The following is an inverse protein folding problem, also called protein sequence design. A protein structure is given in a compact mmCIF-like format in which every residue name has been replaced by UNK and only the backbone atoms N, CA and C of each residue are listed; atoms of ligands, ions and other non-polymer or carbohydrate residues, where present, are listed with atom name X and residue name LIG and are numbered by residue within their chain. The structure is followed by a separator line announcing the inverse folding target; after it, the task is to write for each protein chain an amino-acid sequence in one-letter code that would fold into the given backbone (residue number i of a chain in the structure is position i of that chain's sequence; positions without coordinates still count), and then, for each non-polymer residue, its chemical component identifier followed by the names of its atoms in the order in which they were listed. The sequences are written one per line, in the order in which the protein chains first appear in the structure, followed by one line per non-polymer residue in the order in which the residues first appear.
data_IF_298559579309
#
_entry.id   IF_298559579309
#
_cell.length_a   1.000
_cell.length_b   1.000
_cell.length_c   1.000
_cell.angle_alpha   90.00
_cell.angle_beta   90.00
_cell.angle_gamma   90.00
#
_symmetry.space_group_name_H-M   'P 1'
#
loop_
_entity.id
_entity.type
_entity.pdbx_description
1 polymer ?
#
# COMPACT_ATOMS: atom_id res chain seq x y z
N UNK A 1 -11.95 29.73 -16.47
CA UNK A 1 -11.07 30.32 -15.94
C UNK A 1 -9.80 29.07 -16.53
N UNK A 2 -8.80 29.31 -17.56
CA UNK A 2 -7.50 28.39 -17.74
C UNK A 2 -6.25 28.43 -16.99
N UNK A 3 -6.19 27.68 -16.43
CA UNK A 3 -4.76 27.15 -15.62
C UNK A 3 -4.01 27.75 -16.58
N UNK A 4 -2.33 28.96 -16.79
CA UNK A 4 -1.65 29.02 -17.02
C UNK A 4 -0.98 27.76 -17.54
N UNK A 5 -0.22 27.51 -18.29
CA UNK A 5 0.80 26.10 -19.20
C UNK A 5 1.64 25.89 -18.42
N UNK A 6 2.06 27.19 -17.40
CA UNK A 6 3.28 26.78 -16.76
C UNK A 6 2.65 25.81 -15.46
N UNK A 7 1.86 25.30 -14.75
CA UNK A 7 1.48 25.13 -13.76
C UNK A 7 1.53 23.36 -13.61
N UNK A 8 1.34 23.02 -14.84
CA UNK A 8 1.57 21.38 -14.76
C UNK A 8 2.82 20.48 -14.47
N UNK A 9 3.95 21.30 -14.91
CA UNK A 9 4.98 20.73 -14.18
C UNK A 9 5.57 21.02 -13.00
N UNK A 10 4.78 21.89 -12.12
CA UNK A 10 4.70 22.11 -10.79
C UNK A 10 3.97 20.95 -9.96
N UNK A 11 2.91 20.78 -10.80
CA UNK A 11 2.38 19.45 -9.93
C UNK A 11 3.12 18.33 -10.27
N UNK A 12 3.69 18.26 -11.46
CA UNK A 12 4.56 16.82 -11.61
C UNK A 12 5.61 16.84 -10.31
N UNK A 13 6.22 18.08 -10.39
CA UNK A 13 7.86 17.97 -9.28
C UNK A 13 6.77 17.85 -7.65
N UNK A 14 6.27 18.50 -7.53
CA UNK A 14 5.36 18.36 -6.23
C UNK A 14 4.73 17.16 -5.59
N UNK A 15 3.47 16.92 -6.47
CA UNK A 15 2.90 15.76 -6.23
C UNK A 15 3.44 14.13 -6.56
N UNK A 16 3.96 14.39 -7.95
CA UNK A 16 5.10 13.15 -8.33
C UNK A 16 6.17 12.85 -7.65
N UNK A 17 7.20 13.65 -7.91
CA UNK A 17 8.59 13.64 -7.14
C UNK A 17 8.67 14.14 -5.63
N UNK A 18 8.35 15.15 -4.99
CA UNK A 18 8.42 15.14 -3.73
C UNK A 18 7.29 14.23 -2.63
N UNK A 19 5.78 14.55 -3.72
CA UNK A 19 5.07 13.45 -2.92
C UNK A 19 5.55 12.31 -2.72
N UNK A 20 6.00 11.82 -3.92
CA UNK A 20 6.69 10.03 -4.13
C UNK A 20 7.68 9.75 -3.13
N UNK A 21 8.71 11.03 -3.18
CA UNK A 21 9.60 10.82 -1.67
C UNK A 21 9.33 10.78 -0.47
N UNK A 22 8.21 11.51 -0.59
CA UNK A 22 7.69 11.68 0.86
C UNK A 22 7.01 10.07 1.34
N UNK A 23 6.22 9.28 0.04
CA UNK A 23 5.51 8.22 0.35
C UNK A 23 6.43 7.05 0.62
N UNK A 24 7.22 7.12 0.15
CA UNK A 24 8.66 6.23 -0.18
C UNK A 24 9.20 6.33 1.25
N UNK A 25 9.83 7.36 1.78
CA UNK A 25 10.38 7.60 3.09
C UNK A 25 9.43 7.43 4.48
N UNK A 26 8.25 7.93 4.70
CA UNK A 26 7.22 7.71 5.17
C UNK A 26 6.94 6.20 5.59
N UNK A 27 6.82 5.43 4.28
CA UNK A 27 6.18 3.87 4.23
C UNK A 27 7.29 3.40 4.44
N UNK A 28 8.83 3.22 3.54
CA UNK A 28 9.66 2.13 3.92
C UNK A 28 9.60 2.21 5.46
N UNK A 29 10.30 3.50 5.96
CA UNK A 29 10.74 3.87 7.38
C UNK A 29 10.20 2.67 8.44
N UNK A 30 8.69 2.93 8.72
CA UNK A 30 8.00 2.29 9.99
C UNK A 30 7.75 0.80 9.30
N UNK A 31 7.54 0.74 8.41
CA UNK A 31 7.84 -0.79 8.28
C UNK A 31 8.75 -1.45 8.06
N UNK A 32 10.14 -1.34 7.66
CA UNK A 32 11.39 -1.79 8.08
C UNK A 32 11.24 -2.24 9.18
N UNK A 33 11.00 -0.73 10.24
CA UNK A 33 11.56 -0.90 11.64
C UNK A 33 10.26 -2.19 12.42
N UNK A 34 8.94 -1.97 12.46
CA UNK A 34 8.41 -2.76 12.82
C UNK A 34 8.39 -4.36 12.70
N UNK A 35 9.22 -4.67 10.78
CA UNK A 35 9.57 -6.20 11.19
C UNK A 35 9.93 -6.37 11.99
N UNK A 36 11.38 -5.77 12.37
CA UNK A 36 12.24 -5.74 13.56
C UNK A 36 11.91 -5.97 14.66
N UNK A 37 10.70 -5.35 15.37
CA UNK A 37 9.74 -5.37 16.91
C UNK A 37 9.28 -6.11 16.53
N UNK A 38 8.56 -7.55 15.51
CA UNK A 38 7.54 -8.44 15.27
C UNK A 38 8.45 -9.72 14.47
N UNK A 39 9.24 -10.38 15.17
CA UNK A 39 10.56 -11.18 14.03
C UNK A 39 9.22 -12.22 13.83
N UNK A 40 8.63 -12.68 14.97
CA UNK A 40 7.34 -14.19 14.13
C UNK A 40 6.28 -13.78 13.97
N UNK A 41 6.04 -12.62 14.05
CA UNK A 41 4.79 -12.20 13.32
C UNK A 41 4.56 -11.19 12.75
N UNK A 42 5.51 -11.39 11.36
CA UNK A 42 6.26 -10.01 10.52
C UNK A 42 4.49 -9.81 9.33
N UNK A 43 3.83 -10.68 8.84
CA UNK A 43 2.70 -10.45 8.23
C UNK A 43 1.74 -9.91 8.66
N UNK A 44 1.07 -10.01 10.41
CA UNK A 44 0.51 -9.23 11.22
C UNK A 44 0.69 -8.08 11.44
N UNK A 45 1.99 -7.75 11.79
CA UNK A 45 2.61 -6.57 12.44
C UNK A 45 2.43 -5.51 11.04
N UNK A 46 3.23 -6.00 9.87
CA UNK A 46 3.13 -5.12 8.31
C UNK A 46 1.62 -4.86 8.42
N UNK A 47 0.55 -5.84 8.12
CA UNK A 47 -0.63 -5.58 7.69
C UNK A 47 -1.32 -4.66 8.51
N UNK A 48 -0.89 -4.71 9.94
CA UNK A 48 -1.98 -3.69 10.86
C UNK A 48 -1.41 -2.48 10.06
N UNK A 49 0.43 -1.64 10.04
CA UNK A 49 0.58 -0.59 9.57
C UNK A 49 0.18 -0.45 8.44
N UNK A 50 -0.15 -1.51 7.55
CA UNK A 50 -0.73 -1.03 6.23
C UNK A 50 -2.10 -0.87 5.76
N UNK A 51 -2.97 -1.10 6.64
CA UNK A 51 -3.95 -1.25 6.72
C UNK A 51 -4.55 0.09 6.87
N UNK A 52 -3.85 1.33 7.32
CA UNK A 52 -3.70 2.76 7.32
C UNK A 52 -4.22 3.34 6.18
N UNK A 53 -3.45 2.37 5.06
CA UNK A 53 -3.93 3.29 3.78
C UNK A 53 -5.01 2.90 3.17
N UNK A 54 -5.88 2.10 3.47
CA UNK A 54 -7.44 1.80 3.31
C UNK A 54 -8.49 2.26 4.42
N UNK A 55 -8.05 2.80 5.15
CA UNK A 55 -8.87 3.78 6.43
C UNK A 55 -8.54 4.87 6.08
N UNK A 56 -7.41 5.41 5.47
CA UNK A 56 -7.30 6.90 5.04
C UNK A 56 -8.11 7.28 3.62
N UNK A 57 -7.84 5.94 2.87
CA UNK A 57 -8.92 6.45 1.59
C UNK A 57 -10.38 6.90 1.96
N UNK A 58 -11.23 6.08 3.02
CA UNK A 58 -12.49 6.29 3.48
C UNK A 58 -12.50 7.41 3.96
N UNK A 59 -11.78 8.02 4.96
CA UNK A 59 -11.92 9.25 5.60
C UNK A 59 -11.60 10.40 5.07
N UNK A 60 -10.43 10.28 4.23
CA UNK A 60 -9.97 11.51 3.02
C UNK A 60 -10.81 12.01 2.38
N UNK A 61 -11.29 11.08 1.51
CA UNK A 61 -12.43 11.21 0.39
C UNK A 61 -13.46 12.11 0.06
N UNK A 62 -14.36 12.12 1.79
CA UNK A 62 -15.20 12.99 1.78
C UNK A 62 -14.96 14.47 2.37
N UNK A 63 -13.68 13.90 3.74
CA UNK A 63 -13.72 15.23 4.02
C UNK A 63 -12.95 16.03 2.95
N UNK A 64 -11.95 15.90 1.82
CA UNK A 64 -11.48 16.63 0.77
C UNK A 64 -12.44 17.22 -0.14
N UNK A 65 -13.68 16.21 -0.17
CA UNK A 65 -14.80 17.01 -1.15
C UNK A 65 -15.45 18.12 -0.19
N UNK A 66 -15.40 17.80 0.80
CA UNK A 66 -16.44 18.87 1.72
C UNK A 66 -15.49 20.03 1.54
N UNK A 67 -14.03 20.15 2.44
CA UNK A 67 -12.79 21.21 2.15
C UNK A 67 -12.88 21.77 0.64
N UNK A 68 -13.32 20.66 -0.25
CA UNK A 68 -13.12 21.43 -1.79
C UNK A 68 -14.27 22.17 -2.12
N UNK A 69 -15.46 22.16 -1.56
CA UNK A 69 -16.55 22.50 -1.80
C UNK A 69 -16.81 23.83 -1.14
N UNK A 70 -16.04 24.14 0.05
CA UNK A 70 -16.22 24.88 1.17
C UNK A 70 -14.78 26.26 0.88
N UNK A 71 -14.00 25.87 1.00
CA UNK A 71 -12.25 26.52 0.75
C UNK A 71 -12.17 26.41 -0.74
N UNK A 72 -12.56 25.32 -1.43
CA UNK A 72 -11.66 25.73 -3.09
C UNK A 72 -10.50 24.62 -2.64
N UNK A 73 -9.67 24.22 -3.93
CA UNK A 73 -9.26 23.21 -4.30
C UNK A 73 -7.34 23.50 -3.57
N UNK A 74 -7.08 24.53 -3.56
CA UNK A 74 -5.44 25.29 -3.00
C UNK A 74 -5.63 25.16 -1.66
N UNK A 75 -6.55 25.60 -1.02
CA UNK A 75 -6.66 25.99 0.02
C UNK A 75 -6.59 24.44 0.81
N UNK A 76 -7.83 23.58 -0.22
CA UNK A 76 -7.59 22.18 1.00
C UNK A 76 -6.40 21.34 0.59
N UNK A 77 -5.35 21.79 -0.60
CA UNK A 77 -4.15 20.88 -0.51
C UNK A 77 -3.50 21.31 0.78
N UNK A 78 -3.58 22.63 1.02
CA UNK A 78 -3.07 23.72 2.12
C UNK A 78 -3.23 22.79 3.47
N UNK A 79 -4.26 22.72 3.92
CA UNK A 79 -5.17 22.11 4.89
C UNK A 79 -4.75 20.59 4.96
N UNK A 80 -4.99 19.93 3.97
CA UNK A 80 -4.65 18.47 4.69
C UNK A 80 -3.24 17.97 4.47
N UNK A 81 -2.06 19.19 3.71
CA UNK A 81 -0.52 19.18 3.38
C UNK A 81 0.06 19.38 4.92
N UNK A 82 -0.86 20.40 5.62
CA UNK A 82 -0.13 21.23 7.11
C UNK A 82 -0.74 19.56 7.98
N UNK A 83 -1.48 19.86 8.14
CA UNK A 83 -2.43 18.07 8.99
C UNK A 83 -1.69 17.19 9.00
N UNK A 84 -1.38 16.58 7.64
CA UNK A 84 -0.30 15.41 7.66
C UNK A 84 0.79 15.66 7.92
N UNK A 85 1.32 16.54 7.96
CA UNK A 85 2.87 16.67 8.22
C UNK A 85 2.82 16.75 9.68
N UNK A 86 1.93 17.63 10.18
CA UNK A 86 1.99 17.33 11.95
C UNK A 86 1.84 16.68 12.44
N UNK A 87 0.97 15.57 11.81
CA UNK A 87 0.66 13.84 12.23
C UNK A 87 1.95 13.25 12.05
N UNK A 88 2.73 13.03 10.93
CA UNK A 88 3.59 12.38 10.37
C UNK A 88 4.80 12.82 11.54
N UNK A 89 5.02 13.78 11.88
CA UNK A 89 6.09 14.40 13.16
C UNK A 89 5.61 13.81 13.66
N UNK A 90 4.66 14.29 14.97
CA UNK A 90 4.38 13.48 15.76
C UNK A 90 4.39 11.93 15.70
N UNK A 91 4.20 10.98 14.90
CA UNK A 91 4.11 9.28 14.87
C UNK A 91 5.36 8.98 14.89
N UNK A 92 6.35 10.53 13.69
CA UNK A 92 7.65 10.02 13.91
C UNK A 92 8.70 9.92 15.09
N UNK A 93 8.83 10.93 16.48
CA UNK A 93 8.63 10.71 17.43
C UNK A 93 8.84 9.02 17.95
N UNK A 94 7.77 8.26 17.91
CA UNK A 94 7.95 6.83 18.14
C UNK A 94 8.65 5.83 17.82
N UNK A 95 8.81 6.81 16.27
CA UNK A 95 9.57 4.97 15.30
C UNK A 95 10.95 5.02 16.16
N UNK A 96 11.32 4.11 16.97
CA UNK A 96 12.50 4.01 17.73
C UNK A 96 12.65 2.00 17.02
N UNK A 97 14.25 1.92 16.68
CA UNK A 97 14.45 0.86 16.48
C UNK A 97 14.81 -0.35 17.92
N UNK A 98 14.26 -1.77 17.38
CA UNK A 98 14.55 -2.21 19.09
C UNK A 98 16.02 -2.40 19.34
N UNK A 99 16.16 -2.00 20.38
CA UNK A 99 18.02 -2.46 20.95
C UNK A 99 18.29 -4.26 20.84
N UNK A 100 18.63 -4.32 19.75
CA UNK A 100 19.04 -5.98 19.72
C UNK A 100 20.35 -6.49 20.56
N UNK A 101 20.89 -5.41 21.38
CA UNK A 101 22.16 -5.66 22.06
C UNK A 101 21.49 -6.69 23.40
N UNK A 102 20.39 -6.76 23.47
CA UNK A 102 20.09 -7.31 24.95
C UNK A 102 19.12 -9.06 24.41
N UNK A 103 19.15 -9.29 23.35
CA UNK A 103 18.53 -10.25 22.85
C UNK A 103 19.94 -11.02 21.97
N UNK A 104 21.27 -10.57 22.31
CA UNK A 104 22.93 -11.58 22.25
C UNK A 104 23.25 -11.28 23.33
N UNK A 105 22.75 -12.42 24.42
CA UNK A 105 23.51 -13.21 25.09
C UNK A 105 24.36 -14.04 23.95
N UNK A 106 25.29 -13.83 23.40
CA UNK A 106 26.46 -14.65 22.84
C UNK A 106 26.80 -14.44 21.24
N UNK A 107 28.74 -14.15 21.55
CA UNK A 107 29.07 -14.51 20.73
C UNK A 107 29.85 -13.17 20.23
N UNK A 108 31.05 -12.43 20.30
CA UNK A 108 31.95 -11.70 20.00
C UNK A 108 32.33 -12.95 18.27
N UNK A 109 32.14 -11.66 17.16
CA UNK A 109 32.28 -12.07 16.13
C UNK A 109 32.57 -10.86 15.12
N UNK A 110 33.78 -10.56 14.56
CA UNK A 110 34.10 -9.16 13.75
C UNK A 110 33.00 -8.96 12.60
N UNK A 111 32.67 -7.67 11.78
CA UNK A 111 32.07 -7.53 11.31
C UNK A 111 32.28 -7.58 9.82
N UNK A 112 32.06 -9.10 9.73
CA UNK A 112 31.61 -9.41 8.25
C UNK A 112 30.03 -8.79 7.71
N UNK A 113 29.47 -8.32 6.80
CA UNK A 113 28.52 -8.33 5.72
C UNK A 113 27.60 -9.46 5.83
N UNK A 114 27.26 -9.90 7.31
CA UNK A 114 26.62 -11.48 7.76
C UNK A 114 25.13 -10.93 6.53
N UNK A 115 24.85 -12.22 5.52
CA UNK A 115 23.20 -12.15 4.66
C UNK A 115 22.39 -12.25 5.49
N UNK A 116 21.18 -11.87 5.39
CA UNK A 116 19.99 -12.03 6.20
C UNK A 116 18.89 -13.31 5.75
N UNK A 117 19.53 -14.25 6.52
CA UNK A 117 18.24 -15.58 6.13
C UNK A 117 16.83 -14.96 6.40
N UNK A 118 15.80 -14.96 5.42
CA UNK A 118 14.59 -14.73 6.02
C UNK A 118 13.78 -16.26 5.32
N UNK A 119 14.44 -16.96 4.45
CA UNK A 119 13.92 -18.05 3.93
C UNK A 119 14.76 -19.64 3.85
N UNK A 120 14.27 -20.74 3.63
CA UNK A 120 15.22 -21.64 3.85
C UNK A 120 16.44 -21.59 2.49
N UNK A 121 16.81 -20.59 1.80
CA UNK A 121 17.87 -20.18 1.13
C UNK A 121 18.99 -19.91 1.91
N UNK A 122 20.36 -19.86 0.81
CA UNK A 122 21.00 -19.39 1.23
C UNK A 122 21.02 -17.70 1.86
N UNK A 123 22.05 -17.25 2.85
CA UNK A 123 22.61 -15.96 3.19
C UNK A 123 22.85 -14.99 2.19
N UNK A 124 21.90 -14.02 1.80
CA UNK A 124 22.32 -13.31 0.62
C UNK A 124 22.28 -11.44 0.94
N UNK A 125 23.93 -11.16 0.42
CA UNK A 125 23.67 -9.47 0.81
C UNK A 125 22.54 -8.79 0.05
N UNK A 126 22.53 -7.64 0.30
CA UNK A 126 21.49 -6.91 -0.93
C UNK A 126 21.92 -6.65 -2.37
N UNK A 127 23.43 -6.74 -2.19
CA UNK A 127 23.55 -6.77 -3.99
C UNK A 127 23.77 -8.07 -4.42
N UNK A 128 23.61 -9.15 -3.55
CA UNK A 128 24.00 -10.50 -4.18
C UNK A 128 22.44 -11.02 -4.70
N UNK A 129 21.47 -10.43 -3.99
CA UNK A 129 19.48 -10.66 -4.39
C UNK A 129 19.42 -10.24 -4.85
N UNK A 130 19.77 -8.94 -5.37
CA UNK A 130 19.55 -8.01 -6.62
C UNK A 130 19.59 -8.97 -8.22
N UNK A 131 21.16 -9.80 -8.23
CA UNK A 131 21.40 -10.32 -8.88
C UNK A 131 20.73 -11.84 -9.36
N UNK A 132 19.85 -12.49 -8.07
CA UNK A 132 19.39 -13.58 -8.44
C UNK A 132 17.81 -13.48 -9.45
N UNK A 133 17.75 -14.35 -10.30
CA UNK A 133 16.73 -14.85 -11.40
C UNK A 133 15.05 -14.85 -10.14
N UNK A 134 15.28 -15.26 -9.40
CA UNK A 134 14.18 -15.11 -7.96
C UNK A 134 13.69 -13.80 -7.55
N UNK A 135 14.83 -12.65 -7.48
CA UNK A 135 14.57 -10.78 -7.59
C UNK A 135 13.43 -10.84 -8.74
N UNK A 136 14.70 -10.90 -9.96
CA UNK A 136 14.11 -10.35 -11.09
C UNK A 136 12.41 -10.34 -11.25
N UNK A 137 11.88 -12.33 -11.57
CA UNK A 137 10.73 -12.46 -10.96
C UNK A 137 9.71 -12.10 -9.99
N UNK A 138 10.16 -11.66 -8.77
CA UNK A 138 9.61 -11.00 -8.45
C UNK A 138 9.78 -9.92 -8.38
N UNK A 139 9.94 -9.43 -8.87
CA UNK A 139 10.18 -7.70 -9.42
C UNK A 139 9.37 -7.82 -9.97
N UNK A 140 9.47 -8.48 -11.66
CA UNK A 140 8.64 -8.16 -12.75
C UNK A 140 6.66 -8.39 -12.02
N UNK A 141 6.84 -9.05 -11.87
CA UNK A 141 5.61 -9.84 -10.99
C UNK A 141 4.78 -8.66 -10.35
N UNK A 142 5.83 -8.32 -9.12
CA UNK A 142 4.73 -7.07 -8.62
C UNK A 142 4.99 -6.11 -8.89
N UNK A 143 5.80 -5.77 -9.78
CA UNK A 143 5.20 -4.18 -11.30
C UNK A 143 4.08 -4.31 -11.67
N UNK A 144 4.06 -5.59 -12.54
CA UNK A 144 2.93 -6.05 -13.33
C UNK A 144 1.09 -5.63 -12.24
N UNK A 145 1.81 -6.28 -11.49
CA UNK A 145 0.59 -6.17 -10.36
C UNK A 145 0.20 -5.31 -9.48
N UNK A 146 0.87 -4.21 -8.92
CA UNK A 146 0.86 -3.11 -8.56
C UNK A 146 0.31 -2.03 -9.48
N UNK A 147 0.89 -1.78 -11.29
CA UNK A 147 0.85 -1.20 -11.80
C UNK A 147 -0.77 -1.50 -11.88
N UNK A 148 -1.12 -2.86 -12.53
CA UNK A 148 -2.18 -2.96 -12.93
C UNK A 148 -3.43 -2.86 -11.98
N UNK A 149 -3.07 -3.38 -10.49
CA UNK A 149 -4.04 -2.63 -9.31
C UNK A 149 -4.09 -1.45 -9.12
N UNK A 150 -3.40 -0.35 -9.12
CA UNK A 150 -3.65 0.86 -8.74
C UNK A 150 -4.56 1.24 -10.12
N UNK A 151 -4.10 0.96 -11.17
CA UNK A 151 -4.96 1.41 -12.41
C UNK A 151 -5.86 1.00 -12.18
N UNK A 152 -6.62 -0.09 -11.93
CA UNK A 152 -8.28 -0.82 -11.73
C UNK A 152 -8.65 0.24 -10.74
N UNK A 153 -8.17 0.18 -9.39
CA UNK A 153 -8.98 0.91 -8.45
C UNK A 153 -9.03 2.41 -8.81
N UNK A 154 -8.12 3.21 -9.60
CA UNK A 154 -8.13 4.42 -10.02
C UNK A 154 -9.28 4.70 -10.92
N UNK A 155 -10.04 3.47 -11.97
CA UNK A 155 -10.83 3.49 -12.74
C UNK A 155 -12.15 2.89 -12.37
N UNK A 156 -12.43 2.41 -10.69
CA UNK A 156 -13.29 1.10 -10.54
C UNK A 156 -14.51 2.19 -10.48
N UNK A 157 -14.92 3.37 -9.86
CA UNK A 157 -16.06 3.66 -10.14
C UNK A 157 -16.92 4.44 -11.34
N UNK A 158 -15.91 4.85 -12.72
CA UNK A 158 -16.36 4.90 -13.87
C UNK A 158 -16.61 3.44 -14.77
N UNK A 159 -16.11 2.53 -14.07
CA UNK A 159 -16.46 1.07 -14.72
C UNK A 159 -17.27 0.73 -14.07
N UNK A 160 -17.71 0.44 -12.79
CA UNK A 160 -19.24 0.29 -11.94
C UNK A 160 -19.86 0.89 -12.84
N UNK A 161 -20.34 2.21 -13.09
CA UNK A 161 -21.00 3.03 -13.65
C UNK A 161 -21.36 2.38 -15.25
N UNK A 162 -20.36 2.39 -15.94
CA UNK A 162 -21.05 2.12 -17.68
C UNK A 162 -20.96 0.45 -17.33
N UNK A 163 -20.58 -0.09 -16.83
CA UNK A 163 -20.84 -2.21 -16.92
C UNK A 163 -22.00 -2.39 -16.00
N UNK A 164 -22.54 -1.66 -15.32
CA UNK A 164 -23.72 -1.94 -14.34
C UNK A 164 -24.86 -1.09 -14.35
N UNK A 165 -24.34 0.25 -14.92
CA UNK A 165 -25.80 1.24 -14.98
C UNK A 165 -25.85 2.25 -13.90
N UNK A 166 -24.57 1.67 -12.29
CA UNK A 166 -24.89 2.42 -11.09
C UNK A 166 -24.79 3.50 -11.09
N UNK A 167 -25.54 4.34 -10.27
CA UNK A 167 -25.46 5.87 -10.30
C UNK A 167 -24.29 6.51 -9.72
N UNK A 168 -23.87 7.88 -9.66
CA UNK A 168 -22.74 8.17 -9.72
C UNK A 168 -22.62 8.28 -7.95
N UNK A 169 -23.62 8.53 -7.00
CA UNK A 169 -23.54 8.20 -5.82
C UNK A 169 -23.36 6.43 -5.21
N UNK A 170 -24.15 5.70 -5.73
CA UNK A 170 -23.87 4.53 -5.29
C UNK A 170 -22.48 3.94 -5.62
N UNK A 171 -21.99 4.47 -6.91
CA UNK A 171 -20.39 4.11 -7.20
C UNK A 171 -19.60 4.96 -6.14
N UNK A 172 -19.81 6.13 -6.04
CA UNK A 172 -19.07 6.16 -4.93
C UNK A 172 -18.53 5.63 -3.06
N UNK A 173 -20.16 5.22 -3.22
CA UNK A 173 -20.17 4.81 -1.54
C UNK A 173 -18.90 3.10 -1.77
N UNK A 174 -20.04 2.19 -3.60
CA UNK A 174 -18.78 1.19 -3.46
C UNK A 174 -17.70 1.41 -3.35
N UNK A 175 -16.43 2.37 -4.07
CA UNK A 175 -15.05 2.86 -3.85
C UNK A 175 -14.98 3.29 -2.22
N UNK A 176 -15.89 3.25 -1.68
CA UNK A 176 -15.79 3.34 -0.25
C UNK A 176 -15.60 2.20 0.79
N UNK A 177 -16.10 0.99 0.22
CA UNK A 177 -16.26 0.13 0.20
C UNK A 177 -15.08 -0.93 -0.08
N UNK A 178 -14.72 -0.36 -1.22
CA UNK A 178 -13.13 -1.18 -1.60
C UNK A 178 -12.29 -1.09 -0.66
N UNK A 179 -12.53 0.22 -0.79
CA UNK A 179 -11.39 1.33 0.51
C UNK A 179 -11.24 0.11 1.73
N UNK A 180 -11.75 -0.08 2.47
CA UNK A 180 -12.93 -1.19 3.52
C UNK A 180 -12.06 -2.20 2.95
N UNK A 181 -12.09 -2.94 2.01
CA UNK A 181 -11.74 -4.62 1.65
C UNK A 181 -10.20 -4.30 1.20
N UNK A 182 -9.72 -3.13 0.98
CA UNK A 182 -8.06 -2.93 0.78
C UNK A 182 -7.78 -2.66 1.85
N UNK A 183 -7.89 -1.89 3.18
CA UNK A 183 -7.48 -2.18 4.23
C UNK A 183 -7.05 -3.46 5.19
N UNK A 184 -8.36 -4.34 5.02
CA UNK A 184 -8.56 -5.49 5.98
C UNK A 184 -8.12 -6.42 5.05
N UNK A 185 -7.85 -6.35 3.79
CA UNK A 185 -7.73 -7.24 3.13
C UNK A 185 -6.25 -7.41 3.52
N UNK A 186 -5.47 -6.19 3.58
CA UNK A 186 -3.88 -5.92 4.18
C UNK A 186 -3.54 -6.51 5.14
N UNK A 187 -4.32 -6.39 5.96
CA UNK A 187 -4.48 -7.44 7.58
C UNK A 187 -4.54 -9.06 7.41
N UNK A 188 -5.55 -9.38 6.52
CA UNK A 188 -6.02 -10.76 6.54
C UNK A 188 -5.14 -11.64 5.77
N UNK A 189 -4.92 -11.13 4.38
CA UNK A 189 -3.95 -11.38 3.50
C UNK A 189 -2.41 -11.72 4.37
N UNK A 190 -1.93 -10.33 4.94
CA UNK A 190 -0.74 -10.60 5.57
C UNK A 190 -0.13 -11.40 6.97
N UNK A 191 -1.57 -11.46 7.46
CA UNK A 191 -1.59 -12.32 8.76
C UNK A 191 -1.85 -13.58 8.19
N UNK A 192 -2.42 -14.64 7.60
CA UNK A 192 -2.67 -15.45 6.90
C UNK A 192 -1.37 -15.93 6.53
N UNK A 193 -0.25 -15.56 5.87
CA UNK A 193 1.08 -15.34 5.17
C UNK A 193 2.09 -15.82 5.71
N UNK A 194 1.77 -15.39 7.38
CA UNK A 194 2.34 -16.06 8.55
C UNK A 194 2.42 -17.37 9.09
N UNK A 195 1.02 -17.91 8.54
CA UNK A 195 0.83 -19.56 8.71
C UNK A 195 0.68 -20.24 7.48
N UNK A 196 0.48 -19.77 6.55
CA UNK A 196 0.64 -20.62 5.18
C UNK A 196 1.99 -20.39 3.97
N UNK A 197 2.80 -19.32 4.55
CA UNK A 197 3.61 -19.21 3.97
C UNK A 197 3.35 -18.02 2.61
N UNK A 198 4.51 -17.24 2.26
CA UNK A 198 4.30 -16.14 1.04
C UNK A 198 3.74 -17.29 -0.23
N UNK A 199 4.63 -17.69 -0.67
CA UNK A 199 3.97 -18.50 -1.79
C UNK A 199 2.54 -19.25 -2.33
N UNK A 200 2.02 -19.99 -1.22
CA UNK A 200 0.74 -20.32 -0.86
C UNK A 200 -0.03 -19.05 -0.81
N UNK A 201 0.16 -18.14 -0.07
CA UNK A 201 -0.68 -16.59 -0.20
C UNK A 201 -0.84 -16.31 -1.28
N UNK A 202 0.37 -15.92 -1.93
CA UNK A 202 0.68 -15.31 -3.47
C UNK A 202 -0.36 -16.23 -4.70
N UNK A 203 -0.35 -17.46 -4.18
CA UNK A 203 -1.06 -18.39 -4.98
C UNK A 203 -3.06 -18.46 -5.03
N UNK A 204 -2.99 -17.87 -3.70
CA UNK A 204 -4.55 -17.83 -3.33
C UNK A 204 -4.77 -16.67 -3.51
N UNK A 205 -4.08 -16.03 -3.50
CA UNK A 205 -4.82 -14.19 -4.11
C UNK A 205 -4.94 -14.21 -5.70
N UNK A 206 -3.64 -14.91 -6.65
CA UNK A 206 -4.11 -14.81 -7.70
C UNK A 206 -5.08 -16.12 -8.23
N UNK A 207 -5.05 -16.51 -7.54
CA UNK A 207 -7.15 -17.38 -7.95
C UNK A 207 -7.54 -16.73 -7.93
N UNK A 208 -8.21 -16.39 -6.64
CA UNK A 208 -9.20 -15.52 -6.51
C UNK A 208 -9.03 -14.28 -7.18
N UNK A 209 -8.38 -13.70 -7.57
CA UNK A 209 -7.92 -12.65 -8.51
C UNK A 209 -8.94 -12.44 -9.61
N UNK A 210 -8.67 -13.94 -10.31
CA UNK A 210 -8.91 -14.91 -11.28
C UNK A 210 -10.05 -15.36 -11.27
N UNK A 211 -10.69 -15.45 -10.21
CA UNK A 211 -12.08 -16.21 -10.13
C UNK A 211 -12.97 -14.90 -9.93
N UNK A 212 -12.55 -14.18 -9.38
CA UNK A 212 -13.38 -12.50 -9.48
C UNK A 212 -13.69 -11.74 -10.55
N UNK A 213 -12.35 -11.55 -11.54
CA UNK A 213 -12.37 -10.64 -12.30
C UNK A 213 -13.03 -11.92 -13.67
N UNK A 214 -13.10 -12.85 -13.36
CA UNK A 214 -13.72 -13.62 -14.47
C UNK A 214 -15.26 -13.49 -14.09
N UNK A 215 -15.95 -13.22 -12.98
CA UNK A 215 -17.28 -13.49 -12.76
C UNK A 215 -18.00 -11.92 -12.78
N UNK A 216 -17.07 -11.14 -12.63
CA UNK A 216 -17.52 -9.54 -13.19
C UNK A 216 -17.58 -9.35 -14.62
N UNK A 217 -16.59 -10.27 -15.35
CA UNK A 217 -16.85 -9.99 -16.98
C UNK A 217 -18.48 -10.59 -17.32
N UNK A 218 -18.55 -11.94 -16.96
CA UNK A 218 -19.70 -12.42 -17.26
C UNK A 218 -21.23 -12.15 -16.69
N UNK A 219 -20.65 -12.00 -15.58
CA UNK A 219 -22.21 -11.54 -14.75
C UNK A 219 -22.47 -10.22 -14.71
N UNK A 220 -22.02 -9.32 -14.64
CA UNK A 220 -22.05 -7.49 -14.54
C UNK A 220 -22.85 -6.97 -13.47
N UNK A 221 -22.76 -8.05 -12.48
CA UNK A 221 -23.74 -7.71 -11.33
C UNK A 221 -23.09 -6.72 -10.17
N UNK A 222 -23.94 -5.44 -9.86
CA UNK A 222 -23.45 -4.54 -8.95
C UNK A 222 -22.87 -5.19 -7.61
N UNK A 223 -23.49 -5.95 -7.19
CA UNK A 223 -22.58 -6.65 -5.71
C UNK A 223 -21.48 -7.48 -6.52
N UNK A 224 -21.00 -7.98 -6.99
CA UNK A 224 -20.20 -8.24 -7.75
C UNK A 224 -18.74 -7.47 -8.02
N UNK A 225 -19.19 -6.34 -8.47
CA UNK A 225 -18.20 -5.05 -8.15
C UNK A 225 -18.05 -4.53 -6.56
N UNK A 226 -18.97 -4.50 -5.74
CA UNK A 226 -18.55 -4.63 -4.57
C UNK A 226 -17.47 -5.07 -3.92
N UNK A 227 -17.63 -6.48 -3.97
CA UNK A 227 -17.22 -7.82 -3.16
C UNK A 227 -15.59 -8.32 -4.28
N UNK A 228 -15.24 -8.09 -5.14
CA UNK A 228 -14.19 -8.22 -5.89
C UNK A 228 -13.21 -7.20 -6.28
#
# INVERSE_FOLDING_TARGET
MGYPSNSIWLLYLSYGVIGGLGLGAGYVTPVSTIIKWFPDKRGLATGLAIMGFGFAAMLTGPVAQQLMASVGLEQTFYFLGTFYFVIMLLAAQFIVRPNLALSSTTENSISQKKGTRLTRGPELTANQALKTKSFTFLWIMFFINITCGIGLVSAASPMAQSMTGMSVQTAAIMVGIIGLFNGFGRLIWATLSDYIGRPATFSAIFILDIVMLSAILIFKLPLLFVIA
#
